data_IF_541649321359
#
_entry.id   IF_541649321359
#
_cell.length_a   1.000
_cell.length_b   1.000
_cell.length_c   1.000
_cell.angle_alpha   90.00
_cell.angle_beta   90.00
_cell.angle_gamma   90.00
#
_symmetry.space_group_name_H-M   'P 1'
#
loop_
_entity.id
_entity.type
_entity.pdbx_description
1 polymer ?
#
# COMPACT_ATOMS: atom_id res chain seq x y z
N UNK A 1 -55.21 -12.01 14.44
CA UNK A 1 -54.05 -13.07 13.90
C UNK A 1 -52.54 -12.64 12.52
N UNK A 2 -52.66 -11.92 13.14
CA UNK A 2 -51.51 -11.22 12.19
C UNK A 2 -50.06 -11.58 12.13
N UNK A 3 -49.52 -12.09 10.73
CA UNK A 3 -48.79 -12.77 10.49
C UNK A 3 -47.35 -12.16 10.84
N UNK A 4 -46.67 -13.06 11.60
CA UNK A 4 -45.37 -12.36 12.17
C UNK A 4 -44.57 -13.18 11.32
N UNK A 5 -43.96 -12.66 10.05
CA UNK A 5 -42.80 -13.07 9.08
C UNK A 5 -42.00 -12.40 9.47
N UNK A 6 -40.59 -13.21 9.90
CA UNK A 6 -39.55 -12.68 10.27
C UNK A 6 -38.57 -12.09 9.21
N UNK A 7 -38.04 -10.93 9.22
CA UNK A 7 -37.44 -9.90 8.22
C UNK A 7 -35.84 -10.74 8.17
N UNK A 8 -35.76 -11.57 7.32
CA UNK A 8 -34.49 -11.83 6.96
C UNK A 8 -33.23 -10.52 6.96
N UNK A 9 -32.79 -10.58 8.17
CA UNK A 9 -31.28 -10.25 8.37
C UNK A 9 -30.31 -10.66 7.76
N UNK A 10 -29.92 -9.94 6.04
CA UNK A 10 -28.72 -10.51 5.64
C UNK A 10 -27.75 -9.76 6.30
N UNK A 11 -26.64 -10.43 6.97
CA UNK A 11 -25.83 -10.45 7.53
C UNK A 11 -24.51 -9.86 6.37
N UNK A 12 -24.13 -8.59 7.06
CA UNK A 12 -23.21 -8.07 6.05
C UNK A 12 -21.85 -8.62 5.94
N UNK A 13 -21.76 -9.46 5.41
CA UNK A 13 -20.30 -9.97 5.28
C UNK A 13 -18.81 -9.08 4.97
N UNK A 14 -19.14 -8.06 6.00
CA UNK A 14 -17.89 -7.47 6.30
C UNK A 14 -16.81 -8.06 6.19
N UNK A 15 -16.31 -8.43 4.81
CA UNK A 15 -14.98 -9.34 4.38
C UNK A 15 -13.58 -8.24 5.28
N UNK A 16 -12.88 -8.80 6.00
CA UNK A 16 -12.20 -7.58 6.71
C UNK A 16 -11.09 -7.22 5.36
N UNK A 17 -11.27 -6.34 4.91
CA UNK A 17 -9.99 -6.12 4.26
C UNK A 17 -8.13 -6.41 4.80
N UNK A 18 -8.33 -5.82 6.02
CA UNK A 18 -7.10 -6.20 7.09
C UNK A 18 -6.64 -8.18 6.72
N UNK A 19 -7.68 -8.62 6.97
CA UNK A 19 -7.36 -10.63 6.90
C UNK A 19 -6.38 -10.65 5.95
N UNK A 20 -6.80 -11.96 5.85
CA UNK A 20 -5.74 -13.27 5.14
C UNK A 20 -6.88 -13.56 3.67
N UNK A 21 -7.03 -12.81 2.83
CA UNK A 21 -7.77 -12.89 2.12
C UNK A 21 -7.18 -14.25 0.72
N UNK A 22 -8.39 -14.72 -0.05
CA UNK A 22 -7.72 -15.47 -0.98
C UNK A 22 -6.62 -15.12 -1.91
N UNK A 23 -6.85 -13.57 -2.02
CA UNK A 23 -5.38 -13.51 -2.82
C UNK A 23 -4.37 -13.20 -2.04
N UNK A 24 -4.09 -12.72 -1.20
CA UNK A 24 -3.33 -13.04 -0.14
C UNK A 24 -2.99 -14.24 -0.23
N UNK A 25 -3.58 -14.69 0.30
CA UNK A 25 -2.51 -16.05 0.61
C UNK A 25 -1.86 -16.97 -0.55
N UNK A 26 -2.52 -16.74 -1.83
CA UNK A 26 -2.76 -17.09 -2.86
C UNK A 26 -0.90 -16.33 -3.50
N UNK A 27 -0.84 -14.75 -3.11
CA UNK A 27 0.33 -14.44 -3.74
C UNK A 27 1.59 -14.54 -3.13
N UNK A 28 1.10 -14.87 -1.86
CA UNK A 28 1.74 -15.41 -0.57
C UNK A 28 2.83 -16.70 -0.81
N UNK A 29 2.34 -17.44 -1.18
CA UNK A 29 2.28 -19.03 -1.72
C UNK A 29 3.38 -18.74 -2.70
N UNK A 30 2.90 -17.55 -3.48
CA UNK A 30 3.83 -17.42 -4.93
C UNK A 30 5.43 -16.83 -5.11
N UNK A 31 5.31 -16.09 -3.73
CA UNK A 31 6.27 -15.06 -3.12
C UNK A 31 7.46 -16.14 -3.57
N UNK A 32 7.90 -17.04 -2.76
CA UNK A 32 9.23 -17.93 -3.38
C UNK A 32 9.67 -18.08 -4.98
N UNK A 33 8.30 -18.42 -4.96
CA UNK A 33 9.08 -18.62 -6.70
C UNK A 33 8.45 -17.61 -7.63
N UNK A 34 8.79 -16.52 -7.26
CA UNK A 34 8.51 -15.16 -8.09
C UNK A 34 9.37 -13.95 -7.66
N UNK A 35 10.28 -14.40 -7.66
CA UNK A 35 11.53 -13.48 -7.57
C UNK A 35 11.34 -11.84 -7.52
N UNK A 36 11.15 -11.66 -9.12
CA UNK A 36 10.88 -10.65 -9.71
C UNK A 36 10.16 -9.41 -9.18
N UNK A 37 8.73 -10.16 -8.56
CA UNK A 37 7.83 -9.54 -7.85
C UNK A 37 7.91 -8.95 -6.48
N UNK A 38 9.44 -9.67 -5.66
CA UNK A 38 9.98 -9.16 -4.42
C UNK A 38 11.39 -7.99 -4.92
N UNK A 39 11.47 -7.48 -6.41
CA UNK A 39 12.51 -6.78 -6.03
C UNK A 39 12.27 -5.32 -6.20
N UNK A 40 12.53 -4.61 -5.03
CA UNK A 40 12.05 -3.27 -4.68
C UNK A 40 12.77 -2.41 -5.91
N UNK A 41 12.60 -1.04 -6.03
CA UNK A 41 13.12 -0.13 -7.32
C UNK A 41 14.08 1.04 -5.87
N UNK A 42 13.48 0.88 -4.71
CA UNK A 42 14.63 1.40 -3.67
C UNK A 42 14.13 1.10 -2.32
N UNK A 43 14.89 0.79 -1.56
CA UNK A 43 14.60 0.88 -0.15
C UNK A 43 14.87 1.94 0.51
N UNK A 44 14.24 2.82 1.46
CA UNK A 44 14.78 3.62 2.60
C UNK A 44 14.04 3.29 4.13
N UNK A 45 15.09 3.73 4.73
CA UNK A 45 14.24 3.84 6.19
C UNK A 45 13.10 4.83 6.73
N UNK A 46 12.62 6.00 5.91
CA UNK A 46 11.66 6.35 6.00
C UNK A 46 10.52 7.09 5.73
N UNK A 47 9.92 7.71 5.48
CA UNK A 47 8.82 7.94 4.25
C UNK A 47 9.37 8.50 3.94
N UNK A 48 9.83 9.86 4.69
CA UNK A 48 10.52 10.90 4.35
C UNK A 48 11.69 11.01 3.86
N UNK A 49 12.56 10.47 3.84
CA UNK A 49 13.61 9.93 2.99
C UNK A 49 13.79 9.55 1.55
N UNK A 50 12.70 9.63 1.12
CA UNK A 50 12.05 9.20 -0.43
C UNK A 50 12.92 10.48 -1.13
N UNK A 51 13.58 10.19 -2.15
CA UNK A 51 13.86 11.40 -2.72
C UNK A 51 13.16 11.62 -4.01
N UNK A 52 12.49 12.57 -3.54
CA UNK A 52 11.33 13.20 -4.91
C UNK A 52 12.14 13.50 -6.21
N UNK A 53 13.42 14.07 -6.47
CA UNK A 53 13.74 14.49 -7.15
C UNK A 53 14.34 13.62 -8.50
N UNK A 54 15.16 12.29 -7.56
CA UNK A 54 15.15 10.89 -8.36
C UNK A 54 13.87 9.87 -8.73
N UNK A 55 13.09 10.12 -8.08
CA UNK A 55 11.71 9.50 -8.93
C UNK A 55 11.34 10.22 -10.07
N UNK A 56 11.58 11.57 -10.03
CA UNK A 56 11.63 12.45 -11.47
C UNK A 56 12.18 12.15 -12.52
N UNK A 57 13.58 12.01 -12.34
CA UNK A 57 14.76 11.77 -12.84
C UNK A 57 14.38 10.31 -13.67
N UNK A 58 14.34 9.53 -13.19
CA UNK A 58 13.74 7.99 -13.50
C UNK A 58 12.30 8.11 -14.13
N UNK A 59 11.19 9.41 -14.49
CA UNK A 59 10.22 9.36 -15.15
C UNK A 59 9.05 9.13 -14.30
N UNK A 60 8.85 9.12 -12.99
CA UNK A 60 7.81 8.59 -12.48
C UNK A 60 6.85 9.71 -12.55
N UNK A 61 5.76 9.50 -12.57
CA UNK A 61 5.03 10.57 -12.69
C UNK A 61 3.28 10.44 -11.35
N UNK A 62 3.46 9.16 -11.15
CA UNK A 62 2.28 8.28 -10.24
C UNK A 62 2.81 8.03 -8.84
N UNK A 63 2.17 8.16 -7.91
CA UNK A 63 2.83 7.60 -6.54
C UNK A 63 1.57 7.33 -5.54
N UNK A 64 1.71 5.96 -5.28
CA UNK A 64 0.15 5.26 -4.53
C UNK A 64 1.18 5.19 -3.49
N UNK A 65 0.35 5.72 -1.71
CA UNK A 65 1.39 5.53 -1.19
C UNK A 65 0.22 4.55 0.64
N UNK A 66 0.92 3.81 0.71
CA UNK A 66 0.58 3.26 2.22
C UNK A 66 0.43 3.98 3.22
N UNK A 67 -0.56 3.55 4.34
CA UNK A 67 -0.59 4.53 5.86
C UNK A 67 0.07 3.77 6.69
N UNK A 68 -0.33 2.42 7.31
CA UNK A 68 -0.32 1.85 7.88
C UNK A 68 1.11 0.85 8.54
N UNK A 69 2.19 1.88 8.92
CA UNK A 69 3.72 0.80 9.13
C UNK A 69 3.88 1.29 8.01
N UNK A 70 3.97 2.65 7.40
CA UNK A 70 4.56 3.19 6.80
C UNK A 70 4.66 5.09 6.94
N UNK A 71 3.28 5.58 6.73
CA UNK A 71 3.37 6.78 7.35
C UNK A 71 3.25 6.95 8.74
N UNK A 72 2.98 5.77 9.74
CA UNK A 72 2.75 5.96 11.13
C UNK A 72 2.55 3.95 11.31
N UNK A 73 2.65 4.37 12.48
CA UNK A 73 2.41 2.83 12.98
C UNK A 73 0.80 3.13 12.97
N UNK A 74 0.16 1.78 13.30
CA UNK A 74 -0.93 1.24 13.07
C UNK A 74 -1.88 1.73 13.98
N UNK A 75 -3.19 2.54 13.21
CA UNK A 75 -4.27 3.08 14.15
C UNK A 75 -3.73 4.24 14.09
N UNK A 76 -2.41 5.07 14.03
CA UNK A 76 -2.31 6.51 13.81
C UNK A 76 -3.35 7.42 13.39
N UNK A 77 -3.73 8.42 14.53
CA UNK A 77 -4.98 9.31 14.30
C UNK A 77 -4.08 10.61 13.70
N UNK A 78 -2.51 10.87 14.33
CA UNK A 78 -2.09 12.22 14.22
C UNK A 78 -0.66 11.71 13.30
N UNK A 79 -0.90 12.11 11.67
CA UNK A 79 0.53 11.91 11.21
C UNK A 79 1.31 13.08 11.62
N UNK A 80 2.54 12.85 11.30
CA UNK A 80 3.59 13.93 11.85
C UNK A 80 3.74 14.87 10.66
N UNK A 81 4.27 16.12 11.25
CA UNK A 81 4.32 17.59 9.99
C UNK A 81 5.26 17.50 9.03
N UNK A 82 6.23 16.48 9.20
CA UNK A 82 7.28 16.14 8.30
C UNK A 82 6.65 14.91 7.62
N UNK A 83 5.79 14.11 7.88
CA UNK A 83 4.79 13.49 6.95
C UNK A 83 4.32 14.09 5.76
N UNK A 84 3.34 14.86 6.49
CA UNK A 84 2.40 15.70 5.45
C UNK A 84 3.11 16.60 4.57
N UNK A 85 4.39 17.02 4.94
CA UNK A 85 5.37 18.36 4.54
C UNK A 85 5.47 17.44 3.11
N UNK A 86 6.30 15.94 3.26
CA UNK A 86 6.28 15.39 2.22
C UNK A 86 5.76 15.26 0.95
N UNK A 87 4.50 14.69 1.19
CA UNK A 87 3.34 14.57 0.59
C UNK A 87 3.27 15.99 -0.42
N UNK A 88 3.55 16.47 0.27
CA UNK A 88 3.24 18.18 -0.27
C UNK A 88 3.74 18.22 -1.32
N UNK A 89 5.47 18.39 -0.40
CA UNK A 89 6.75 18.51 -1.74
C UNK A 89 6.53 17.23 -2.94
N UNK A 90 5.53 16.03 -3.08
CA UNK A 90 5.71 15.16 -4.28
C UNK A 90 4.85 16.01 -5.20
N UNK A 91 3.83 16.28 -4.18
CA UNK A 91 2.58 17.54 -5.08
C UNK A 91 2.93 18.47 -5.81
N UNK A 92 3.64 19.02 -4.69
CA UNK A 92 4.32 20.64 -5.73
C UNK A 92 5.28 20.56 -6.64
N UNK A 93 6.08 19.07 -6.56
CA UNK A 93 7.02 18.86 -7.77
C UNK A 93 6.20 18.16 -8.97
N UNK A 94 4.79 18.11 -8.77
CA UNK A 94 3.96 17.61 -9.68
C UNK A 94 3.94 16.06 -10.19
N UNK A 95 4.30 15.62 -9.07
CA UNK A 95 3.73 14.46 -8.97
C UNK A 95 2.07 14.02 -8.59
N UNK A 96 1.59 12.71 -8.86
CA UNK A 96 -0.17 12.43 -8.68
C UNK A 96 -0.20 11.84 -7.43
N UNK A 97 -0.46 12.06 -6.81
CA UNK A 97 0.02 11.16 -5.52
C UNK A 97 -1.42 11.12 -4.82
N UNK A 98 -1.77 9.74 -4.52
CA UNK A 98 -3.29 9.69 -3.96
C UNK A 98 -2.37 8.14 -2.53
N UNK A 99 -3.12 7.75 -1.41
CA UNK A 99 -3.18 7.35 -0.21
C UNK A 99 -4.16 5.71 -0.51
N UNK A 100 -3.38 5.25 -0.85
CA UNK A 100 -3.99 3.76 -1.09
C UNK A 100 -3.73 2.89 -0.10
N UNK A 101 -5.23 2.79 0.71
CA UNK A 101 -4.75 2.03 2.41
C UNK A 101 -5.83 0.68 2.14
N UNK A 102 -5.15 -0.44 3.52
CA UNK A 102 -6.41 -1.81 3.34
C UNK A 102 -6.96 -1.10 4.29
N UNK A 103 -6.65 -0.23 5.01
CA UNK A 103 -7.49 0.48 6.47
C UNK A 103 -9.05 0.95 6.22
N UNK A 104 -9.95 0.43 7.23
CA UNK A 104 -11.43 0.94 7.07
C UNK A 104 -11.82 2.38 7.69
N UNK A 105 -10.52 3.13 8.20
CA UNK A 105 -10.87 4.05 9.16
C UNK A 105 -10.18 5.35 8.43
N UNK A 106 -11.56 6.18 9.00
CA UNK A 106 -11.12 7.73 8.21
C UNK A 106 -10.85 8.24 9.56
N UNK A 107 -9.21 8.69 8.91
CA UNK A 107 -8.59 9.12 9.69
C UNK A 107 -7.69 9.75 8.85
N UNK A 108 -7.81 9.95 7.76
CA UNK A 108 -6.83 10.63 6.75
C UNK A 108 -7.05 12.10 6.38
N UNK A 109 -7.99 13.04 6.74
CA UNK A 109 -8.15 13.83 6.95
C UNK A 109 -6.76 15.30 7.33
N UNK A 110 -6.08 15.16 7.54
CA UNK A 110 -4.84 15.89 7.63
C UNK A 110 -4.40 16.20 5.96
N UNK A 111 -4.59 15.04 5.34
CA UNK A 111 -4.11 14.67 3.88
C UNK A 111 -4.83 15.71 2.92
N UNK A 112 -5.20 17.10 2.96
CA UNK A 112 -5.89 17.93 2.54
C UNK A 112 -5.31 17.83 0.99
N UNK A 113 -6.52 17.59 -0.10
CA UNK A 113 -6.45 17.63 -1.66
C UNK A 113 -5.74 16.28 -1.91
N UNK A 114 -5.50 15.20 -1.21
CA UNK A 114 -5.22 13.66 -1.14
C UNK A 114 -6.08 13.05 -1.17
N UNK A 115 -6.40 11.81 -2.58
CA UNK A 115 -7.31 11.37 -2.64
C UNK A 115 -6.72 10.09 -1.60
N UNK A 116 -7.96 9.59 -0.87
CA UNK A 116 -7.72 8.01 -0.29
C UNK A 116 -8.41 7.26 -0.95
N UNK A 117 -7.71 6.07 -1.32
CA UNK A 117 -8.09 4.88 -1.98
C UNK A 117 -8.62 4.09 -1.59
N UNK A 118 -10.22 4.12 -1.04
CA UNK A 118 -11.06 2.60 -0.30
C UNK A 118 -11.87 1.95 -0.99
N UNK A 119 -12.26 2.49 -2.48
CA UNK A 119 -13.60 1.76 -3.00
C UNK A 119 -13.07 0.90 -4.31
N UNK A 120 -11.82 0.45 -4.33
CA UNK A 120 -11.22 -0.51 -5.08
C UNK A 120 -10.71 -2.06 -4.46
N UNK A 121 -10.80 -2.90 -5.19
CA UNK A 121 -10.22 -4.36 -4.55
C UNK A 121 -9.12 -3.67 -3.46
N UNK A 122 -8.87 -4.41 -2.25
CA UNK A 122 -7.77 -4.50 -1.28
C UNK A 122 -6.17 -4.71 -1.47
N UNK A 123 -5.00 -4.16 -1.36
CA UNK A 123 -3.54 -4.79 -1.87
C UNK A 123 -3.38 -6.25 -1.62
N UNK A 124 -3.28 -7.37 -2.36
CA UNK A 124 -2.65 -7.08 -3.36
C UNK A 124 -3.09 -7.63 -4.48
N UNK A 125 -4.27 -7.31 -4.66
CA UNK A 125 -5.19 -7.58 -5.97
C UNK A 125 -4.45 -6.17 -7.01
N UNK A 126 -4.45 -7.52 -8.37
CA UNK A 126 -3.88 -6.26 -9.56
C UNK A 126 -4.55 -5.28 -9.92
N UNK A 127 -6.15 -5.44 -9.98
CA UNK A 127 -6.94 -4.81 -10.19
C UNK A 127 -7.06 -3.65 -8.87
N UNK A 128 -7.06 -3.60 -8.05
CA UNK A 128 -7.31 -2.87 -7.12
C UNK A 128 -5.72 -1.27 -7.61
N UNK A 129 -4.71 -2.27 -7.54
CA UNK A 129 -3.53 -0.95 -8.26
C UNK A 129 -4.16 -0.22 -9.89
N UNK A 130 -4.21 -1.39 -10.51
CA UNK A 130 -4.87 -0.59 -11.96
C UNK A 130 -5.70 0.54 -11.54
N UNK A 131 -7.35 0.12 -11.01
CA UNK A 131 -7.93 1.09 -10.45
C UNK A 131 -7.29 2.44 -9.42
N UNK A 132 -6.64 1.84 -8.66
CA UNK A 132 -6.25 3.39 -8.21
C UNK A 132 -5.18 4.24 -8.95
N UNK A 133 -4.83 3.56 -10.08
CA UNK A 133 -4.02 4.80 -10.54
C UNK A 133 -4.76 5.11 -11.68
N UNK A 134 -5.35 4.69 -12.49
CA UNK A 134 -6.80 5.26 -13.45
C UNK A 134 -7.44 5.87 -13.20
N UNK A 135 -8.32 5.60 -11.65
CA UNK A 135 -9.36 6.51 -11.05
C UNK A 135 -9.13 7.96 -10.55
N UNK A 136 -7.64 7.53 -8.96
CA UNK A 136 -7.03 8.45 -8.89
C UNK A 136 -5.89 8.95 -9.11
N UNK A 137 -5.04 8.63 -9.52
CA UNK A 137 -3.96 9.45 -10.79
C UNK A 137 -4.49 9.68 -11.75
N UNK A 138 -5.22 9.35 -12.42
CA UNK A 138 -5.61 9.75 -14.06
C UNK A 138 -4.17 9.68 -14.60
N UNK A 139 -3.49 8.48 -14.59
CA UNK A 139 -2.65 7.62 -15.10
C UNK A 139 -3.18 6.15 -16.07
N UNK A 140 -2.72 5.96 -17.02
CA UNK A 140 -2.72 4.60 -17.64
C UNK A 140 -1.33 3.78 -17.56
N UNK A 141 -0.41 4.41 -17.73
CA UNK A 141 1.07 3.70 -17.99
C UNK A 141 1.24 3.15 -16.55
N UNK A 142 1.48 2.08 -16.16
CA UNK A 142 1.89 1.46 -14.86
C UNK A 142 3.49 1.52 -14.62
N UNK A 143 4.26 1.81 -15.39
CA UNK A 143 5.52 2.08 -15.45
C UNK A 143 6.17 3.16 -14.85
N UNK A 144 5.33 4.62 -15.32
CA UNK A 144 5.38 5.58 -14.14
C UNK A 144 4.99 5.62 -13.10
N UNK A 145 4.66 4.42 -12.41
CA UNK A 145 3.78 4.39 -11.26
C UNK A 145 4.67 3.84 -10.31
N UNK A 146 4.92 4.48 -8.94
CA UNK A 146 5.76 3.98 -7.76
C UNK A 146 4.47 3.56 -6.77
N UNK A 147 4.43 2.34 -6.31
CA UNK A 147 3.91 2.15 -4.69
C UNK A 147 5.26 2.56 -3.83
N UNK A 148 4.62 3.26 -2.63
CA UNK A 148 5.87 3.37 -1.41
C UNK A 148 4.92 2.23 -0.35
N UNK A 149 5.16 1.63 0.25
CA UNK A 149 4.95 0.90 1.35
C UNK A 149 5.70 0.07 2.28
N UNK A 150 5.44 -0.47 2.92
CA UNK A 150 6.38 -0.93 4.01
C UNK A 150 6.18 -2.80 4.28
N UNK A 151 5.31 -3.25 2.97
CA UNK A 151 5.25 -4.73 3.14
C UNK A 151 4.77 -5.22 1.96
N UNK A 152 6.10 -6.51 1.49
CA UNK A 152 6.05 -6.77 0.32
C UNK A 152 4.78 -7.59 0.12
N UNK A 153 3.79 -7.98 0.72
CA UNK A 153 3.05 -9.10 0.37
C UNK A 153 1.64 -7.97 0.04
N UNK A 154 1.71 -6.94 0.62
CA UNK A 154 0.30 -6.11 -0.11
C UNK A 154 1.20 -5.35 -0.73
N UNK A 155 1.98 -4.17 -0.59
CA UNK A 155 2.04 -3.06 -1.45
C UNK A 155 3.33 -3.36 -2.38
N UNK A 156 4.15 -4.78 -2.05
CA UNK A 156 5.17 -5.22 -3.22
C UNK A 156 4.27 -5.91 -4.18
N UNK A 157 2.67 -5.93 -3.90
CA UNK A 157 2.23 -6.58 -4.76
C UNK A 157 1.63 -5.25 -6.03
N UNK A 158 2.21 -4.25 -6.05
CA UNK A 158 1.76 -3.44 -7.31
C UNK A 158 3.08 -3.90 -8.41
N UNK A 159 4.21 -4.77 -8.03
CA UNK A 159 4.71 -5.56 -9.12
C UNK A 159 3.77 -6.05 -10.28
N UNK A 160 2.43 -6.61 -9.45
CA UNK A 160 1.67 -7.27 -10.44
C UNK A 160 0.60 -6.61 -11.06
N UNK A 161 0.77 -5.64 -11.23
CA UNK A 161 0.31 -4.91 -12.26
C UNK A 161 1.39 -3.54 -12.87
N UNK A 162 2.75 -4.13 -13.47
CA UNK A 162 3.72 -3.94 -13.57
C UNK A 162 4.12 -2.28 -12.77
N UNK A 163 3.76 -2.06 -11.75
CA UNK A 163 4.38 -0.72 -11.32
C UNK A 163 5.91 -0.81 -10.85
N UNK A 164 6.33 0.18 -10.30
CA UNK A 164 7.24 0.16 -8.90
C UNK A 164 7.22 0.25 -7.71
N UNK A 165 7.66 -0.12 -7.17
CA UNK A 165 7.75 -0.33 -5.30
C UNK A 165 8.64 -0.15 -4.85
N UNK A 166 8.41 1.23 -3.71
CA UNK A 166 9.63 1.44 -3.18
C UNK A 166 9.43 0.88 -1.44
N UNK A 167 10.24 0.22 -1.35
CA UNK A 167 9.96 -0.09 0.35
C UNK A 167 10.59 0.92 1.24
N UNK A 168 10.02 0.92 2.35
CA UNK A 168 10.57 1.79 3.13
C UNK A 168 10.09 0.71 4.78
N UNK A 169 11.51 0.92 5.47
CA UNK A 169 11.65 0.16 7.09
C UNK A 169 10.36 0.24 7.34
N UNK A 170 9.60 -0.81 8.18
CA UNK A 170 8.25 -0.86 9.12
C UNK A 170 8.32 -0.25 10.42
N UNK A 171 7.33 0.94 10.46
CA UNK A 171 6.57 1.59 11.76
C UNK A 171 6.36 0.37 12.85
N UNK A 172 7.47 0.53 13.65
CA UNK A 172 6.41 -0.96 15.02
C UNK A 172 5.24 0.41 15.04
N UNK A 173 4.35 -0.75 15.19
CA UNK A 173 2.84 -0.73 16.23
C UNK A 173 2.40 -1.75 16.72
N UNK A 174 0.99 -1.76 16.80
CA UNK A 174 -0.15 -2.56 17.45
C UNK A 174 -0.53 -3.75 16.52
N UNK A 175 0.62 -3.79 15.36
CA UNK A 175 -0.50 -4.76 14.35
C UNK A 175 -0.77 -6.07 14.87
N UNK A 176 -1.86 -6.90 14.38
CA UNK A 176 -1.79 -8.44 14.79
C UNK A 176 -0.68 -9.39 14.39
N UNK A 177 -0.26 -10.08 14.77
CA UNK A 177 0.75 -11.16 14.97
C UNK A 177 0.29 -11.72 13.57
N UNK A 178 -0.46 -12.14 13.11
CA UNK A 178 -0.35 -12.45 11.68
C UNK A 178 0.12 -11.81 10.60
N UNK A 179 -0.65 -10.57 10.76
CA UNK A 179 0.66 -9.45 9.98
C UNK A 179 1.74 -9.77 10.05
N UNK A 180 2.57 -8.87 11.40
CA UNK A 180 3.76 -8.86 11.72
C UNK A 180 4.23 -10.24 11.26
N UNK A 181 4.09 -11.30 11.24
CA UNK A 181 4.69 -12.53 10.81
C UNK A 181 4.50 -12.65 9.20
N UNK A 182 3.55 -12.45 8.73
CA UNK A 182 3.60 -12.66 7.16
C UNK A 182 4.15 -11.48 6.29
N UNK A 183 4.22 -10.49 6.64
CA UNK A 183 5.50 -9.29 6.14
C UNK A 183 6.67 -9.65 6.86
N UNK A 184 7.31 -10.04 7.70
CA UNK A 184 8.67 -10.01 8.05
C UNK A 184 8.68 -11.67 6.86
N UNK A 185 8.24 -12.10 7.01
CA UNK A 185 8.57 -13.55 6.16
C UNK A 185 8.54 -13.34 4.56
N UNK A 186 7.39 -12.23 3.96
CA UNK A 186 8.09 -12.03 2.84
C UNK A 186 9.09 -11.05 2.80
N UNK A 187 9.24 -10.03 3.65
CA UNK A 187 10.80 -9.44 3.56
C UNK A 187 11.91 -10.40 3.58
N UNK A 188 11.52 -11.62 4.40
CA UNK A 188 13.00 -12.83 4.02
C UNK A 188 12.93 -13.06 3.10
N UNK A 189 12.30 -13.29 1.96
CA UNK A 189 11.98 -13.98 1.08
C UNK A 189 12.75 -12.31 -0.36
N UNK A 190 12.42 -11.20 0.17
CA UNK A 190 12.79 -10.11 -0.97
C UNK A 190 14.71 -10.45 -0.43
N UNK A 191 14.84 -10.32 0.92
CA UNK A 191 16.18 -10.55 1.19
C UNK A 191 17.00 -11.50 0.67
N UNK A 192 16.26 -12.84 0.77
CA UNK A 192 17.23 -13.88 0.05
C UNK A 192 17.36 -13.52 -1.31
N UNK A 193 16.72 -12.96 -2.16
CA UNK A 193 17.14 -12.75 -3.27
C UNK A 193 17.67 -11.50 -4.05
N UNK A 194 17.55 -10.37 -3.24
CA UNK A 194 18.09 -8.94 -2.95
C UNK A 194 18.86 -8.74 -1.75
N UNK A 195 19.95 -8.91 -1.42
CA UNK A 195 20.59 -8.96 -0.32
C UNK A 195 20.83 -7.48 -0.31
N UNK A 196 21.72 -7.26 -1.24
CA UNK A 196 21.86 -6.10 -1.25
C UNK A 196 21.25 -4.63 -1.47
N UNK A 197 19.96 -4.77 -1.53
CA UNK A 197 19.27 -3.58 -1.47
C UNK A 197 18.61 -3.10 -0.68
N UNK A 198 18.59 -3.45 0.33
CA UNK A 198 18.09 -3.07 1.74
C UNK A 198 19.50 -2.53 2.78
N UNK A 199 18.93 -1.31 3.57
CA UNK A 199 19.44 -0.67 4.42
C UNK A 199 19.70 -1.69 5.45
#
# INVERSE_FOLDING_TARGET
MADLMPETTKGNKQVTREGLTLAKTLYFLSMPFRPNLLKAYMAVDRFVDVPIDKLKVDGIKGILIDADGTLGPHHTRKFSSEVITHINKMVDHGLKVAIYTNALEDRFHQFKGINVVTNVPPKPDKRGFEKAMTDFLGLDDPSVVCMIGDNFLTDGGARLAGMHFVHIRPIRGDESFIHSFTRKLAFKFAQFYFPNSFP
#
